data_IF_111568187813
#
_entry.id   IF_111568187813
#
_cell.length_a   1.000
_cell.length_b   1.000
_cell.length_c   1.000
_cell.angle_alpha   90.00
_cell.angle_beta   90.00
_cell.angle_gamma   90.00
#
_symmetry.space_group_name_H-M   'P 1'
#
loop_
_entity.id
_entity.type
_entity.pdbx_description
1 polymer ?
#
# COMPACT_ATOMS: atom_id res chain seq x y z
N UNK A 1 13.00 -34.01 49.71
CA UNK A 1 11.96 -32.39 48.94
C UNK A 1 11.57 -31.68 47.73
N UNK A 2 12.78 -31.83 46.61
CA UNK A 2 12.99 -31.45 45.63
C UNK A 2 12.17 -31.87 44.55
N UNK A 3 11.69 -33.48 44.71
CA UNK A 3 10.89 -33.87 43.64
C UNK A 3 9.38 -33.93 43.40
N UNK A 4 9.32 -33.30 44.59
CA UNK A 4 7.52 -33.53 44.71
C UNK A 4 7.03 -31.71 44.08
N UNK A 5 8.03 -30.72 44.22
CA UNK A 5 7.87 -29.33 43.87
C UNK A 5 7.72 -29.19 42.28
N UNK A 6 8.79 -29.92 42.07
CA UNK A 6 8.70 -29.87 40.09
C UNK A 6 7.66 -30.83 39.64
N UNK A 7 6.88 -31.94 40.17
CA UNK A 7 5.65 -32.20 39.59
C UNK A 7 4.66 -31.23 40.14
N UNK A 8 4.27 -30.14 41.03
CA UNK A 8 3.11 -29.20 41.25
C UNK A 8 3.82 -28.09 40.05
N UNK A 9 4.54 -27.37 39.75
CA UNK A 9 5.21 -26.92 38.65
C UNK A 9 4.55 -27.19 37.32
N UNK A 10 4.71 -28.77 37.04
CA UNK A 10 4.50 -29.24 35.68
C UNK A 10 3.17 -29.05 36.04
N UNK A 11 2.50 -29.56 36.81
CA UNK A 11 0.82 -29.95 36.98
C UNK A 11 0.06 -28.08 36.29
N UNK A 12 0.49 -27.44 37.23
CA UNK A 12 0.03 -25.55 37.03
C UNK A 12 0.78 -25.19 35.48
N UNK A 13 1.92 -25.96 34.86
CA UNK A 13 2.05 -25.24 33.08
C UNK A 13 0.97 -25.46 32.21
N UNK A 14 0.56 -27.41 32.85
CA UNK A 14 -0.42 -27.79 31.81
C UNK A 14 -1.80 -27.67 31.72
N UNK A 15 -2.30 -27.14 33.23
CA UNK A 15 -3.79 -26.40 33.29
C UNK A 15 -4.15 -25.16 32.96
N UNK A 16 -2.88 -24.38 32.44
CA UNK A 16 -3.28 -23.05 31.98
C UNK A 16 -3.97 -23.38 30.20
N UNK A 17 -3.88 -24.26 29.73
CA UNK A 17 -3.97 -23.92 27.89
C UNK A 17 -5.31 -25.13 27.90
N UNK A 18 -5.64 -25.68 28.88
CA UNK A 18 -7.02 -26.13 28.81
C UNK A 18 -8.54 -25.35 28.48
N UNK A 19 -8.79 -24.87 29.23
CA UNK A 19 -9.90 -24.01 29.35
C UNK A 19 -10.36 -23.31 27.73
N UNK A 20 -9.84 -23.36 26.79
CA UNK A 20 -9.92 -22.53 25.00
C UNK A 20 -10.28 -24.01 24.19
N UNK A 21 -9.73 -24.91 24.41
CA UNK A 21 -10.18 -26.06 23.73
C UNK A 21 -11.58 -26.62 23.35
N UNK A 22 -12.57 -26.30 24.64
CA UNK A 22 -14.03 -26.70 24.54
C UNK A 22 -14.86 -25.71 23.55
N UNK A 23 -14.34 -24.52 23.86
CA UNK A 23 -14.83 -23.40 22.96
C UNK A 23 -14.64 -23.84 21.70
N UNK A 24 -13.48 -24.15 21.40
CA UNK A 24 -13.14 -23.63 19.84
C UNK A 24 -13.54 -24.99 19.20
N UNK A 25 -13.52 -26.07 19.70
CA UNK A 25 -14.47 -27.27 19.15
C UNK A 25 -15.67 -27.16 19.10
N UNK A 26 -16.58 -26.56 20.00
CA UNK A 26 -17.96 -26.12 19.68
C UNK A 26 -17.66 -24.95 18.23
N UNK A 27 -17.15 -23.91 18.48
CA UNK A 27 -17.53 -23.06 17.60
C UNK A 27 -17.31 -24.07 15.66
N UNK A 28 -16.02 -24.62 16.09
CA UNK A 28 -15.56 -25.52 14.56
C UNK A 28 -17.20 -26.86 14.53
N UNK A 29 -17.58 -26.85 15.54
CA UNK A 29 -18.92 -28.17 14.66
C UNK A 29 -20.66 -27.57 15.00
N UNK A 30 -20.26 -26.16 15.79
CA UNK A 30 -21.84 -25.52 15.52
C UNK A 30 -21.75 -24.13 14.86
N UNK A 31 -20.99 -23.33 14.55
CA UNK A 31 -20.78 -22.49 13.85
C UNK A 31 -20.91 -21.60 14.94
N UNK A 32 -20.89 -20.04 14.72
CA UNK A 32 -21.23 -18.95 15.49
C UNK A 32 -22.65 -19.22 16.91
N UNK A 33 -22.49 -19.95 17.33
CA UNK A 33 -23.53 -20.19 18.31
C UNK A 33 -25.15 -19.97 18.03
N UNK A 34 -26.32 -20.70 18.14
CA UNK A 34 -27.52 -20.31 17.60
C UNK A 34 -28.58 -20.43 18.82
N UNK A 35 -26.88 -20.25 20.53
CA UNK A 35 -27.92 -19.62 21.62
C UNK A 35 -27.87 -18.39 21.69
N UNK A 36 -28.32 -17.67 21.89
CA UNK A 36 -28.82 -16.47 22.56
C UNK A 36 -28.55 -15.82 23.98
N UNK A 37 -28.25 -16.80 24.28
CA UNK A 37 -27.78 -17.03 26.25
C UNK A 37 -26.93 -18.14 26.24
N UNK A 38 -25.49 -17.68 25.85
CA UNK A 38 -23.98 -18.51 25.81
C UNK A 38 -23.49 -17.65 27.45
N UNK A 39 -23.24 -18.51 28.25
CA UNK A 39 -22.24 -18.15 29.35
C UNK A 39 -21.11 -17.06 29.07
N UNK A 40 -20.78 -17.12 27.99
CA UNK A 40 -20.16 -16.03 27.26
C UNK A 40 -20.61 -14.82 27.57
N UNK A 41 -22.09 -14.57 27.28
CA UNK A 41 -22.28 -13.21 27.14
C UNK A 41 -22.30 -12.36 28.31
N UNK A 42 -22.04 -12.94 29.21
CA UNK A 42 -21.82 -11.76 30.65
C UNK A 42 -20.44 -11.16 30.62
N UNK A 43 -19.46 -12.45 30.25
CA UNK A 43 -18.29 -11.99 29.98
C UNK A 43 -18.13 -10.67 29.05
N UNK A 44 -18.51 -11.21 28.10
CA UNK A 44 -18.35 -10.20 26.82
C UNK A 44 -18.61 -8.77 26.71
N UNK A 45 -20.38 -9.06 27.67
CA UNK A 45 -20.72 -7.50 28.27
C UNK A 45 -19.75 -6.86 28.94
N UNK A 46 -19.33 -7.12 29.96
CA UNK A 46 -18.35 -6.44 30.84
C UNK A 46 -16.97 -6.29 30.13
N UNK A 47 -16.26 -7.24 29.70
CA UNK A 47 -15.27 -6.55 28.29
C UNK A 47 -15.38 -5.50 27.38
N UNK A 48 -16.60 -5.91 27.05
CA UNK A 48 -17.31 -4.11 26.11
C UNK A 48 -17.27 -3.43 27.00
N UNK A 49 -17.71 -3.02 28.46
CA UNK A 49 -17.61 -2.34 28.92
C UNK A 49 -16.55 -1.64 29.58
N UNK A 50 -15.60 -2.62 29.98
CA UNK A 50 -14.65 -1.99 30.40
C UNK A 50 -13.50 -1.02 28.84
N UNK A 51 -13.91 -2.07 27.97
CA UNK A 51 -12.69 -1.24 26.92
C UNK A 51 -13.63 0.02 26.18
N UNK A 52 -14.69 0.35 26.97
CA UNK A 52 -15.48 1.69 26.63
C UNK A 52 -15.22 2.73 27.85
N UNK A 53 -14.82 2.31 29.21
CA UNK A 53 -13.76 3.11 29.88
C UNK A 53 -12.85 3.38 29.64
N UNK A 54 -11.95 2.65 29.12
CA UNK A 54 -10.84 3.00 28.90
C UNK A 54 -10.11 3.44 27.54
N UNK A 55 -11.83 3.84 26.47
CA UNK A 55 -11.79 4.60 25.52
C UNK A 55 -12.18 6.01 26.25
N UNK A 56 -13.12 6.21 26.69
CA UNK A 56 -13.68 7.44 27.49
C UNK A 56 -12.51 8.39 28.18
N UNK A 57 -11.54 7.43 28.93
CA UNK A 57 -10.52 7.90 29.51
C UNK A 57 -9.63 8.48 28.69
N UNK A 58 -9.06 7.49 27.69
CA UNK A 58 -8.00 8.11 25.86
C UNK A 58 -8.70 9.23 25.39
N UNK A 59 -9.69 9.42 25.46
CA UNK A 59 -10.37 10.96 24.93
C UNK A 59 -10.97 11.91 25.71
N UNK A 60 -10.63 11.61 27.37
CA UNK A 60 -10.92 12.79 28.52
C UNK A 60 -12.02 12.60 28.81
N UNK A 61 -13.25 11.98 28.37
CA UNK A 61 -14.65 11.96 28.52
C UNK A 61 -15.01 11.66 30.07
N UNK A 62 -15.62 12.29 30.66
CA UNK A 62 -16.28 12.16 32.09
C UNK A 62 -17.16 10.90 31.94
N UNK A 63 -15.97 9.97 32.30
CA UNK A 63 -17.13 8.88 33.27
C UNK A 63 -17.27 8.55 34.55
N UNK A 64 -19.03 8.15 34.59
CA UNK A 64 -20.23 8.71 35.44
C UNK A 64 -20.61 7.94 36.49
N UNK A 65 -20.23 8.16 37.50
CA UNK A 65 -20.68 7.48 38.54
C UNK A 65 -20.21 5.76 38.90
N UNK A 66 -19.29 6.03 40.21
CA UNK A 66 -19.44 4.62 40.97
C UNK A 66 -21.12 4.22 41.58
N UNK A 67 -21.44 3.47 41.20
CA UNK A 67 -22.78 3.22 41.78
C UNK A 67 -22.88 1.95 42.41
N UNK A 68 -21.41 2.55 43.64
CA UNK A 68 -22.06 1.83 45.33
C UNK A 68 -21.29 0.67 45.14
N UNK A 69 -21.23 -0.38 44.15
CA UNK A 69 -20.55 -1.89 43.90
C UNK A 69 -19.50 -1.94 43.30
N UNK A 70 -19.11 -0.89 43.02
CA UNK A 70 -17.53 -1.04 42.28
C UNK A 70 -17.46 -1.07 40.41
N UNK A 71 -18.73 -1.21 40.29
CA UNK A 71 -19.12 -1.04 38.89
C UNK A 71 -19.32 0.13 38.49
N UNK A 72 -18.47 0.11 37.24
CA UNK A 72 -18.11 1.74 36.59
C UNK A 72 -18.98 1.94 35.62
N UNK A 73 -20.14 2.53 35.42
CA UNK A 73 -21.10 2.61 33.77
C UNK A 73 -20.89 3.99 33.06
N UNK A 74 -20.79 3.72 32.11
CA UNK A 74 -20.35 5.03 31.04
C UNK A 74 -21.89 5.68 30.79
N UNK A 75 -22.06 6.65 30.98
CA UNK A 75 -23.06 7.68 30.72
C UNK A 75 -22.73 8.60 30.08
N UNK A 76 -22.76 8.80 28.53
CA UNK A 76 -22.28 9.92 27.76
C UNK A 76 -23.18 10.70 27.41
N UNK A 77 -23.40 11.75 27.03
CA UNK A 77 -24.23 12.58 26.41
C UNK A 77 -24.10 12.57 25.24
N UNK A 78 -25.57 12.36 24.46
CA UNK A 78 -25.18 11.82 22.35
C UNK A 78 -24.28 12.19 22.01
N UNK A 79 -23.55 13.95 22.53
CA UNK A 79 -22.82 14.30 21.85
C UNK A 79 -21.21 13.48 21.99
N UNK A 80 -21.07 12.73 22.90
CA UNK A 80 -19.49 12.62 22.91
C UNK A 80 -19.77 10.89 22.62
N UNK A 81 -21.03 9.95 22.12
CA UNK A 81 -20.46 9.25 21.38
C UNK A 81 -19.37 9.02 20.32
N UNK A 82 -19.63 9.93 19.37
CA UNK A 82 -18.80 10.07 18.06
C UNK A 82 -17.12 10.52 18.45
N UNK A 83 -17.07 11.25 19.66
CA UNK A 83 -15.49 11.57 20.43
C UNK A 83 -15.34 9.84 20.66
N UNK A 84 -16.09 8.96 21.23
CA UNK A 84 -15.54 7.72 21.77
C UNK A 84 -15.36 6.96 20.74
N UNK A 85 -15.95 7.03 19.97
CA UNK A 85 -16.35 6.30 18.43
C UNK A 85 -14.87 6.36 17.59
N UNK A 86 -14.82 8.06 17.37
CA UNK A 86 -13.29 8.52 16.80
C UNK A 86 -11.76 7.74 17.61
N UNK A 87 -12.00 7.76 19.20
CA UNK A 87 -10.83 7.62 19.73
C UNK A 87 -10.88 5.87 19.65
N UNK A 88 -12.21 5.29 19.76
CA UNK A 88 -11.81 3.58 19.26
C UNK A 88 -11.43 3.71 18.06
N UNK A 89 -11.92 4.22 17.27
CA UNK A 89 -11.13 4.05 15.71
C UNK A 89 -9.44 4.23 15.63
N UNK A 90 -9.08 5.09 16.22
CA UNK A 90 -7.48 5.57 16.35
C UNK A 90 -6.92 4.30 17.38
N UNK A 91 -7.53 3.75 18.33
CA UNK A 91 -7.40 2.56 19.23
C UNK A 91 -6.87 0.93 18.05
N UNK A 92 -8.13 1.14 17.55
CA UNK A 92 -8.14 0.17 16.25
C UNK A 92 -7.00 0.27 15.10
N UNK A 93 -6.60 1.59 14.68
CA UNK A 93 -5.58 1.59 14.18
C UNK A 93 -4.01 1.48 14.53
N UNK A 94 -4.08 1.41 15.73
CA UNK A 94 -2.58 0.88 16.25
C UNK A 94 -2.82 -0.54 16.12
N UNK A 95 -3.59 -1.24 17.00
CA UNK A 95 -3.50 -2.70 16.78
C UNK A 95 -3.42 -3.47 15.80
N UNK A 96 -4.21 -2.94 14.31
CA UNK A 96 -4.19 -2.93 13.05
C UNK A 96 -2.96 -3.24 12.62
N UNK A 97 -1.76 -2.21 12.83
CA UNK A 97 -0.93 -1.76 12.56
C UNK A 97 0.48 -2.40 13.09
N UNK A 98 0.29 -2.72 14.29
CA UNK A 98 0.77 -3.85 15.10
C UNK A 98 1.33 -5.18 14.62
N UNK A 99 -0.19 -6.06 13.57
CA UNK A 99 -0.73 -7.13 13.29
C UNK A 99 -0.10 -7.09 11.96
N UNK A 100 -0.23 -6.30 11.21
CA UNK A 100 0.17 -6.19 9.76
C UNK A 100 1.72 -6.70 9.93
N UNK A 101 2.43 -5.40 11.39
CA UNK A 101 3.92 -5.67 11.12
C UNK A 101 4.41 -7.08 11.53
N UNK A 102 3.57 -7.47 12.65
CA UNK A 102 3.82 -8.91 12.94
C UNK A 102 3.55 -10.33 11.35
N UNK A 103 2.95 -10.07 11.30
CA UNK A 103 2.88 -10.45 9.61
C UNK A 103 3.98 -10.47 8.71
N UNK A 104 4.22 -9.27 8.67
CA UNK A 104 5.79 -9.15 7.83
C UNK A 104 6.70 -10.14 8.71
N UNK A 105 6.78 -9.94 9.95
CA UNK A 105 7.98 -10.24 10.68
C UNK A 105 8.19 -12.16 10.38
N UNK A 106 6.51 -12.56 10.93
CA UNK A 106 6.01 -13.92 10.62
C UNK A 106 6.44 -14.74 9.02
N UNK A 107 5.97 -13.78 8.25
CA UNK A 107 6.36 -14.07 6.30
C UNK A 107 8.24 -14.08 6.81
N UNK A 108 8.57 -13.22 7.00
CA UNK A 108 9.93 -13.35 7.16
C UNK A 108 11.04 -14.57 8.03
N UNK A 109 10.48 -15.25 8.83
CA UNK A 109 10.46 -15.98 10.33
C UNK A 109 10.34 -17.40 8.93
N UNK A 110 9.19 -17.43 8.50
CA UNK A 110 8.63 -18.58 7.44
C UNK A 110 9.65 -18.88 6.30
N UNK A 111 10.45 -17.52 5.67
CA UNK A 111 11.62 -17.94 4.79
C UNK A 111 12.99 -18.72 5.76
N UNK A 112 12.65 -18.50 6.79
CA UNK A 112 14.44 -19.00 7.76
C UNK A 112 13.65 -20.41 8.29
N UNK A 113 12.54 -20.36 8.50
CA UNK A 113 11.82 -21.81 8.85
C UNK A 113 10.87 -22.55 8.49
N UNK A 114 11.12 -23.40 7.83
CA UNK A 114 10.02 -24.15 7.45
C UNK A 114 8.57 -24.65 8.07
N UNK A 115 8.53 -24.72 9.51
CA UNK A 115 8.05 -25.82 10.39
C UNK A 115 6.61 -24.34 11.70
N UNK A 116 5.80 -23.66 11.23
CA UNK A 116 4.71 -24.40 12.06
C UNK A 116 3.63 -23.11 11.54
N UNK A 117 2.53 -23.61 11.38
CA UNK A 117 1.28 -22.88 10.53
C UNK A 117 0.37 -22.47 11.96
N UNK A 118 0.22 -23.44 12.66
CA UNK A 118 -0.63 -23.70 13.73
C UNK A 118 -0.44 -22.87 15.35
N UNK A 119 0.90 -22.35 16.04
CA UNK A 119 1.31 -21.35 16.73
C UNK A 119 0.40 -19.76 16.46
N UNK A 120 0.18 -19.72 14.93
CA UNK A 120 0.00 -18.27 14.56
C UNK A 120 -1.52 -17.81 14.75
N UNK A 121 -2.05 -18.51 14.87
CA UNK A 121 -3.59 -18.07 15.15
C UNK A 121 -3.60 -17.36 16.79
N UNK A 122 -3.03 -18.21 17.72
CA UNK A 122 -3.33 -18.11 18.87
C UNK A 122 -2.15 -16.61 19.10
N UNK A 123 -1.25 -16.37 18.53
CA UNK A 123 -0.01 -15.97 18.67
C UNK A 123 -1.31 -14.01 17.95
N UNK A 124 -1.47 -14.16 16.90
CA UNK A 124 -2.49 -13.25 15.94
C UNK A 124 -3.34 -12.69 17.06
N UNK A 125 -4.35 -13.30 17.42
CA UNK A 125 -5.07 -12.65 18.50
C UNK A 125 -4.38 -12.45 19.38
N UNK A 126 -3.67 -12.28 19.64
CA UNK A 126 -2.24 -11.90 21.00
C UNK A 126 -1.63 -11.14 20.39
N UNK A 127 -1.53 -10.80 19.20
CA UNK A 127 -0.72 -9.47 18.44
C UNK A 127 -1.65 -8.36 19.17
N UNK A 128 -2.77 -8.78 18.22
CA UNK A 128 -4.20 -7.50 18.35
C UNK A 128 -4.02 -7.68 20.11
N UNK A 129 -4.09 -7.82 20.88
CA UNK A 129 -4.60 -8.15 22.49
C UNK A 129 -3.00 -7.46 23.44
N UNK A 130 -1.92 -7.46 22.62
CA UNK A 130 -0.84 -7.42 23.31
C UNK A 130 0.13 -6.33 22.75
N UNK A 131 -0.45 -5.47 23.61
CA UNK A 131 0.68 -4.41 23.72
C UNK A 131 0.76 -4.11 25.28
N UNK A 132 1.56 -4.47 25.93
CA UNK A 132 1.35 -4.18 27.37
C UNK A 132 0.61 -4.88 28.63
N UNK A 133 1.49 -5.92 29.52
CA UNK A 133 1.15 -7.08 29.98
C UNK A 133 0.34 -5.89 31.61
N UNK A 134 0.69 -4.73 31.48
CA UNK A 134 0.09 -4.15 32.71
C UNK A 134 -1.52 -3.93 33.39
N UNK A 135 -1.95 -3.95 31.47
CA UNK A 135 -3.27 -3.04 31.47
C UNK A 135 -4.55 -4.67 31.02
N UNK A 136 -5.03 -5.14 31.90
CA UNK A 136 -6.18 -6.23 31.76
C UNK A 136 -6.86 -5.82 30.54
N UNK A 137 -6.74 -4.62 30.18
CA UNK A 137 -7.92 -3.99 28.84
C UNK A 137 -8.34 -4.28 27.49
N UNK A 138 -7.06 -5.41 27.40
CA UNK A 138 -6.63 -5.98 25.84
C UNK A 138 -7.79 -6.60 25.65
N UNK A 139 -7.75 -7.99 26.18
CA UNK A 139 -8.31 -9.11 25.79
C UNK A 139 -10.14 -9.04 25.92
N UNK A 140 -10.57 -7.88 25.99
CA UNK A 140 -12.07 -7.25 26.01
C UNK A 140 -12.55 -6.64 24.82
N UNK A 141 -11.30 -6.34 23.99
CA UNK A 141 -12.24 -5.66 22.78
C UNK A 141 -12.01 -6.64 21.87
N UNK A 142 -11.85 -7.48 21.33
CA UNK A 142 -12.21 -8.61 20.95
C UNK A 142 -13.02 -9.46 21.17
N UNK A 143 -13.51 -10.00 22.30
CA UNK A 143 -14.16 -10.72 23.06
C UNK A 143 -15.57 -9.67 23.14
N UNK A 144 -15.07 -8.29 23.44
CA UNK A 144 -16.82 -7.54 23.81
C UNK A 144 -17.02 -6.99 22.49
N UNK A 145 -16.66 -6.87 21.15
CA UNK A 145 -16.68 -6.90 19.80
C UNK A 145 -17.42 -8.34 19.19
N UNK A 146 -17.00 -9.21 19.90
CA UNK A 146 -17.41 -10.42 19.10
C UNK A 146 -16.75 -11.38 17.97
N UNK A 147 -15.36 -10.51 17.36
CA UNK A 147 -14.18 -11.53 17.53
C UNK A 147 -13.76 -12.55 17.99
N UNK A 148 -14.28 -13.96 18.16
CA UNK A 148 -13.82 -15.11 19.00
C UNK A 148 -12.37 -15.37 17.63
N UNK A 149 -11.12 -16.26 18.45
CA UNK A 149 -10.29 -16.73 17.75
C UNK A 149 -10.19 -17.74 16.71
N UNK A 150 -11.51 -18.03 16.26
CA UNK A 150 -11.74 -18.56 15.20
C UNK A 150 -11.76 -17.33 13.53
N UNK A 151 -11.79 -15.97 14.26
CA UNK A 151 -11.38 -15.10 13.14
C UNK A 151 -9.97 -15.08 12.60
N UNK A 152 -9.31 -15.33 14.03
CA UNK A 152 -7.75 -15.73 13.68
C UNK A 152 -7.40 -17.15 12.95
N UNK A 153 -7.73 -18.07 12.40
CA UNK A 153 -7.83 -18.94 11.93
C UNK A 153 -6.49 -18.90 10.65
N UNK A 154 -5.73 -19.91 11.58
CA UNK A 154 -4.28 -20.35 10.99
C UNK A 154 -4.58 -20.16 9.56
N UNK A 155 -5.42 -21.15 8.46
CA UNK A 155 -5.91 -21.56 7.47
C UNK A 155 -5.49 -20.15 6.38
N UNK A 156 -6.45 -18.94 7.11
CA UNK A 156 -6.13 -17.41 6.57
C UNK A 156 -4.84 -16.79 6.75
N UNK A 157 -4.50 -16.84 8.18
CA UNK A 157 -2.96 -16.26 7.93
C UNK A 157 -2.30 -17.18 7.19
N UNK A 158 -2.23 -18.43 6.68
CA UNK A 158 -1.55 -18.88 5.62
C UNK A 158 -1.80 -18.69 4.23
N UNK A 159 -2.75 -17.74 3.76
CA UNK A 159 -3.12 -17.24 3.02
C UNK A 159 -2.18 -15.92 3.03
N UNK A 160 -2.30 -14.89 3.75
CA UNK A 160 -1.88 -13.87 4.08
C UNK A 160 -0.58 -13.75 4.16
N UNK A 161 0.16 -15.06 4.57
CA UNK A 161 1.60 -15.27 4.29
C UNK A 161 2.09 -15.52 2.85
N UNK A 162 1.15 -15.74 1.67
CA UNK A 162 1.71 -16.01 0.38
C UNK A 162 1.25 -14.70 -0.24
N UNK A 163 0.53 -13.71 -0.04
CA UNK A 163 0.49 -12.52 -0.50
C UNK A 163 1.76 -11.41 -0.22
N UNK A 164 1.71 -10.35 -1.14
CA UNK A 164 2.87 -9.01 -0.86
C UNK A 164 2.45 -8.56 0.69
N UNK A 165 3.28 -8.08 1.19
CA UNK A 165 3.12 -6.93 2.66
C UNK A 165 2.09 -6.07 1.89
N UNK A 166 2.85 -5.30 0.89
CA UNK A 166 2.44 -3.72 0.32
C UNK A 166 1.46 -4.15 -0.04
N UNK A 167 0.85 -5.13 -1.01
CA UNK A 167 -0.40 -5.23 -1.31
C UNK A 167 -1.55 -5.06 -0.08
N UNK A 168 -1.14 -6.16 1.08
CA UNK A 168 -1.95 -5.89 2.35
C UNK A 168 -2.10 -4.82 3.11
N UNK A 169 -0.53 -3.87 2.90
CA UNK A 169 -0.96 -2.80 3.87
C UNK A 169 -1.50 -1.67 3.25
N UNK A 170 -1.63 -1.74 1.87
CA UNK A 170 -2.14 -0.63 0.72
C UNK A 170 -3.85 -1.11 1.22
N UNK A 171 -4.54 -2.25 1.01
CA UNK A 171 -5.52 -2.28 0.77
C UNK A 171 -6.48 -2.01 2.18
N UNK A 172 -5.85 -2.73 3.32
CA UNK A 172 -6.28 -2.23 4.74
C UNK A 172 -6.12 -0.74 5.40
N UNK A 173 -5.23 -0.29 4.54
CA UNK A 173 -5.16 1.32 4.50
C UNK A 173 -6.23 2.37 3.53
N UNK A 174 -6.28 1.71 2.62
CA UNK A 174 -7.59 2.35 1.53
C UNK A 174 -8.90 2.41 2.83
N UNK A 175 -8.98 0.65 2.58
CA UNK A 175 -10.10 0.66 3.81
C UNK A 175 -10.59 1.43 4.59
N UNK A 176 -9.74 1.65 5.33
CA UNK A 176 -9.89 2.50 6.59
C UNK A 176 -9.92 3.94 6.51
N UNK A 177 -9.39 4.20 5.25
CA UNK A 177 -9.22 5.91 5.10
C UNK A 177 -10.51 5.80 4.34
N UNK A 178 -11.36 5.29 3.29
CA UNK A 178 -12.43 5.32 2.89
C UNK A 178 -13.92 5.21 4.19
N UNK A 179 -13.46 4.54 4.75
CA UNK A 179 -14.46 3.82 6.07
C UNK A 179 -14.48 5.21 7.21
N UNK A 180 -14.10 5.64 7.20
CA UNK A 180 -13.61 7.01 7.99
C UNK A 180 -14.11 8.12 7.28
N UNK A 181 -14.00 8.16 5.82
CA UNK A 181 -14.55 9.21 5.24
C UNK A 181 -15.98 9.48 5.38
N UNK A 182 -16.18 8.04 4.88
CA UNK A 182 -17.68 8.16 4.93
C UNK A 182 -18.62 8.44 5.85
N UNK A 183 -17.54 7.41 7.24
CA UNK A 183 -18.51 7.95 8.82
C UNK A 183 -18.38 9.56 9.28
N UNK A 184 -17.40 10.05 8.49
CA UNK A 184 -18.01 11.51 8.99
C UNK A 184 -18.89 12.50 8.79
N UNK A 185 -19.69 11.47 8.23
CA UNK A 185 -21.42 12.52 7.78
C UNK A 185 -22.55 11.44 8.88
N UNK A 186 -21.28 10.48 9.17
CA UNK A 186 -22.45 9.91 10.15
C UNK A 186 -22.46 10.10 11.76
N UNK A 187 -23.57 10.40 12.22
CA UNK A 187 -23.49 10.84 13.51
C UNK A 187 -23.89 9.99 15.08
N UNK A 188 -23.07 9.00 15.53
CA UNK A 188 -22.99 8.02 16.63
C UNK A 188 -23.90 8.92 18.27
N UNK A 189 -24.85 8.57 18.10
CA UNK A 189 -25.92 9.12 19.28
C UNK A 189 -25.27 8.45 20.57
N UNK A 190 -25.74 6.64 20.50
CA UNK A 190 -25.89 5.94 21.65
C UNK A 190 -24.85 4.81 21.80
N UNK A 191 -25.00 3.78 22.83
CA UNK A 191 -23.89 2.73 22.59
C UNK A 191 -24.26 1.97 21.65
N UNK A 192 -25.10 0.85 21.05
CA UNK A 192 -25.34 0.58 20.05
C UNK A 192 -24.59 1.03 18.53
N UNK A 193 -24.53 2.19 18.20
CA UNK A 193 -24.35 2.91 16.86
C UNK A 193 -22.44 2.89 17.16
N UNK A 194 -22.17 3.22 18.67
CA UNK A 194 -20.70 2.70 18.95
C UNK A 194 -19.89 1.57 18.51
N UNK A 195 -20.83 0.72 19.18
CA UNK A 195 -20.55 -1.01 19.14
C UNK A 195 -20.38 -1.41 17.88
N UNK A 196 -21.22 -1.17 16.75
CA UNK A 196 -21.35 -1.20 15.47
C UNK A 196 -20.26 -0.75 14.41
N UNK A 197 -20.10 0.63 14.91
CA UNK A 197 -18.75 1.34 13.96
C UNK A 197 -17.72 0.52 14.64
N UNK A 198 -17.21 0.40 16.08
CA UNK A 198 -15.95 -0.10 16.18
C UNK A 198 -15.53 -1.36 16.02
N UNK A 199 -17.00 -2.09 15.59
CA UNK A 199 -16.50 -3.60 14.79
C UNK A 199 -17.02 -3.58 14.04
N UNK A 200 -17.58 -2.73 12.68
CA UNK A 200 -17.22 -3.09 11.57
C UNK A 200 -15.51 -2.27 11.19
N UNK A 201 -15.24 -1.18 11.90
CA UNK A 201 -13.77 -1.08 11.52
C UNK A 201 -13.16 -1.83 12.25
N UNK A 202 -13.11 -2.86 13.20
CA UNK A 202 -12.13 -3.70 13.44
C UNK A 202 -12.14 -4.95 12.32
N UNK A 203 -13.32 -5.02 12.10
CA UNK A 203 -13.82 -6.36 10.63
C UNK A 203 -12.34 -5.81 9.58
N UNK A 204 -12.63 -4.64 9.20
CA UNK A 204 -11.14 -4.30 8.12
C UNK A 204 -9.82 -4.80 8.25
N UNK A 205 -9.11 -4.78 9.37
CA UNK A 205 -8.02 -5.69 10.13
C UNK A 205 -7.91 -7.17 10.04
N UNK A 206 -9.19 -7.75 10.06
CA UNK A 206 -9.37 -9.78 10.01
C UNK A 206 -8.85 -9.90 8.78
N UNK A 207 -8.36 -11.37 8.96
CA UNK A 207 -7.45 -11.90 7.95
C UNK A 207 -8.31 -12.19 6.82
N UNK A 208 -9.97 -12.90 7.64
CA UNK A 208 -10.79 -12.96 6.55
C UNK A 208 -11.03 -11.97 5.47
N UNK A 209 -11.11 -10.77 5.86
CA UNK A 209 -11.56 -9.52 5.34
C UNK A 209 -10.58 -9.16 4.05
N UNK A 210 -9.04 -8.91 5.18
CA UNK A 210 -8.23 -8.66 3.90
C UNK A 210 -7.73 -10.01 3.13
N UNK A 211 -8.33 -11.25 3.07
CA UNK A 211 -8.37 -12.09 2.10
C UNK A 211 -9.16 -11.98 1.17
N UNK A 212 -10.24 -11.62 1.45
CA UNK A 212 -11.70 -10.75 0.60
C UNK A 212 -11.76 -9.98 -0.12
N UNK A 213 -10.50 -8.72 0.72
CA UNK A 213 -10.28 -7.62 -0.03
C UNK A 213 -9.50 -8.06 -1.71
N UNK A 214 -8.14 -8.65 -1.04
CA UNK A 214 -7.37 -9.19 -1.99
C UNK A 214 -7.78 -9.89 -3.51
N UNK A 215 -8.86 -11.00 -3.26
CA UNK A 215 -9.16 -11.63 -4.24
C UNK A 215 -10.32 -10.85 -4.73
N UNK A 216 -11.11 -9.52 -4.16
CA UNK A 216 -11.66 -8.66 -5.17
C UNK A 216 -11.29 -7.33 -5.61
N UNK A 217 -9.96 -6.89 -5.63
CA UNK A 217 -9.15 -5.82 -5.93
C UNK A 217 -8.63 -6.96 -7.26
N UNK A 218 -8.07 -8.17 -6.77
CA UNK A 218 -7.18 -9.12 -7.94
C UNK A 218 -8.14 -8.98 -9.36
N UNK A 219 -9.53 -9.17 -8.62
CA UNK A 219 -10.84 -9.09 -9.93
C UNK A 219 -10.99 -8.32 -10.32
N UNK A 220 -11.15 -6.93 -9.58
CA UNK A 220 -11.27 -5.74 -10.19
C UNK A 220 -10.15 -5.30 -10.64
N UNK A 221 -8.97 -5.80 -11.17
CA UNK A 221 -7.51 -5.63 -11.41
C UNK A 221 -7.70 -6.07 -12.84
N UNK A 222 -8.37 -7.55 -13.10
CA UNK A 222 -8.69 -7.60 -14.23
C UNK A 222 -9.78 -7.19 -15.27
N UNK A 223 -10.78 -6.90 -14.64
CA UNK A 223 -11.79 -6.27 -14.97
C UNK A 223 -12.01 -4.89 -15.15
N UNK A 224 -10.83 -3.83 -14.80
CA UNK A 224 -11.07 -2.82 -14.94
C UNK A 224 -11.99 -1.48 -14.80
N UNK A 225 -12.90 -2.56 -13.74
CA UNK A 225 -13.73 -1.75 -13.08
C UNK A 225 -13.12 -0.98 -11.27
N UNK A 226 -13.71 0.23 -10.86
CA UNK A 226 -13.11 0.59 -9.45
C UNK A 226 -13.79 -0.05 -8.58
N UNK A 227 -13.17 -0.47 -7.75
CA UNK A 227 -13.84 -1.39 -6.24
C UNK A 227 -15.08 -0.28 -5.82
N UNK A 228 -16.14 -1.57 -5.77
CA UNK A 228 -17.25 -0.25 -4.84
C UNK A 228 -17.47 -0.45 -3.90
N UNK A 229 -16.14 -0.47 -2.99
CA UNK A 229 -15.98 -0.70 -1.47
C UNK A 229 -16.98 0.91 -0.69
N UNK A 230 -17.11 1.63 -1.82
CA UNK A 230 -17.93 3.05 -1.23
C UNK A 230 -19.66 2.83 -1.26
N UNK A 231 -19.86 1.93 -2.24
CA UNK A 231 -21.15 1.35 -2.20
C UNK A 231 -21.27 0.31 -0.92
N UNK A 232 -20.71 -0.33 -0.78
CA UNK A 232 -20.55 -1.51 0.07
C UNK A 232 -20.85 -0.96 1.27
N UNK A 233 -20.14 0.03 1.82
CA UNK A 233 -20.24 1.27 3.38
C UNK A 233 -21.42 1.79 3.65
N UNK A 234 -21.83 2.60 2.36
CA UNK A 234 -23.23 3.21 1.99
C UNK A 234 -24.18 2.21 2.53
N UNK A 235 -24.80 1.26 1.60
CA UNK A 235 -25.30 0.33 1.56
C UNK A 235 -25.78 -0.28 2.79
N UNK A 236 -24.45 -1.04 3.46
CA UNK A 236 -24.30 -1.39 4.98
C UNK A 236 -24.80 0.32 6.26
N UNK A 237 -24.49 1.25 6.05
CA UNK A 237 -24.87 2.37 6.71
C UNK A 237 -26.31 2.69 6.86
N UNK A 238 -26.97 2.32 5.69
CA UNK A 238 -27.95 2.48 5.45
C UNK A 238 -29.49 1.24 5.92
N UNK A 239 -28.43 -0.06 5.82
CA UNK A 239 -28.99 -0.98 6.29
C UNK A 239 -28.94 -1.12 7.97
N UNK A 240 -28.50 -0.38 8.60
CA UNK A 240 -28.84 0.02 9.88
C UNK A 240 -29.34 1.27 10.46
N UNK A 241 -30.04 2.03 9.63
CA UNK A 241 -30.89 3.71 10.08
C UNK A 241 -29.82 4.12 10.55
N UNK A 242 -28.30 4.23 10.05
CA UNK A 242 -27.50 5.71 10.50
C UNK A 242 -27.63 6.47 9.26
N UNK A 243 -28.70 7.33 9.21
CA UNK A 243 -29.05 8.62 8.89
C UNK A 243 -27.61 9.54 8.65
N UNK A 244 -26.82 9.05 7.28
CA UNK A 244 -25.78 9.90 6.79
C UNK A 244 -26.65 11.38 6.99
N UNK A 245 -26.00 12.59 7.88
CA UNK A 245 -26.11 13.99 8.00
C UNK A 245 -26.19 14.37 6.57
N UNK A 246 -27.89 14.54 5.99
CA UNK A 246 -28.09 15.34 5.08
C UNK A 246 -27.74 16.57 4.97
N UNK A 247 -26.77 17.28 5.07
CA UNK A 247 -25.97 18.17 4.77
C UNK A 247 -26.05 18.11 3.39
N UNK A 248 -27.09 19.25 2.99
CA UNK A 248 -27.05 20.07 1.74
C UNK A 248 -25.68 20.36 1.46
N UNK A 249 -24.73 19.48 0.63
CA UNK A 249 -23.66 19.91 0.43
C UNK A 249 -24.14 21.11 -0.73
N UNK A 250 -23.90 22.39 0.33
CA UNK A 250 -23.82 24.12 -0.42
C UNK A 250 -21.68 23.67 -0.30
N UNK A 251 -21.01 22.70 -1.59
CA UNK A 251 -19.91 23.17 -1.38
C UNK A 251 -18.98 24.39 -0.49
N UNK A 252 -18.30 23.62 0.65
CA UNK A 252 -17.57 24.54 1.26
C UNK A 252 -16.62 25.26 0.03
N UNK A 253 -16.87 26.60 0.46
CA UNK A 253 -15.13 26.73 -0.94
C UNK A 253 -13.99 25.85 -0.18
N UNK A 254 -13.67 25.04 -0.87
CA UNK A 254 -12.66 24.35 -0.62
C UNK A 254 -11.19 25.33 -0.60
N UNK A 255 -10.80 25.82 0.55
CA UNK A 255 -9.44 25.87 0.33
C UNK A 255 -8.70 24.10 -0.52
N UNK A 256 -7.82 25.06 -1.18
CA UNK A 256 -7.14 23.83 -1.52
C UNK A 256 -6.99 22.74 -0.95
N UNK A 257 -7.39 21.70 -0.85
CA UNK A 257 -6.74 20.29 -0.01
C UNK A 257 -5.84 19.90 -1.55
N UNK A 258 -4.72 20.15 -0.42
CA UNK A 258 -3.25 19.94 -0.75
C UNK A 258 -3.14 18.45 -0.88
N UNK A 259 -2.82 18.57 -2.47
CA UNK A 259 -2.73 16.80 -2.35
C UNK A 259 -1.15 16.43 -1.58
N UNK A 260 -1.27 15.13 -1.03
CA UNK A 260 -0.52 15.17 -0.22
C UNK A 260 0.81 14.60 -1.49
N UNK A 261 0.51 14.56 -2.66
CA UNK A 261 1.71 14.38 -3.41
C UNK A 261 2.21 15.58 -3.85
N UNK A 262 3.95 15.56 -3.94
CA UNK A 262 4.75 16.34 -4.19
C UNK A 262 4.79 17.22 -5.32
N UNK A 263 3.53 17.40 -6.22
CA UNK A 263 3.52 17.96 -7.12
C UNK A 263 4.70 18.88 -7.72
N UNK A 264 5.08 19.71 -6.72
CA UNK A 264 6.36 20.82 -6.52
C UNK A 264 7.75 19.91 -6.67
N UNK A 265 7.63 18.42 -6.32
CA UNK A 265 8.86 18.12 -6.79
C UNK A 265 8.87 17.57 -8.39
N UNK A 266 7.62 17.75 -9.22
CA UNK A 266 8.13 17.36 -10.64
C UNK A 266 7.92 18.13 -11.35
N UNK A 267 7.13 19.39 -11.36
CA UNK A 267 7.13 20.39 -11.51
C UNK A 267 7.33 22.20 -11.33
N UNK A 268 7.89 22.76 -12.23
CA UNK A 268 8.42 24.06 -11.66
C UNK A 268 7.11 24.68 -11.59
N UNK A 269 6.82 25.54 -10.28
CA UNK A 269 5.66 25.95 -9.74
C UNK A 269 5.69 27.70 -10.28
N UNK A 270 5.22 28.23 -11.69
CA UNK A 270 5.24 28.94 -12.28
C UNK A 270 3.93 30.19 -11.95
N UNK A 271 3.86 31.42 -11.46
CA UNK A 271 2.91 32.36 -11.77
C UNK A 271 1.56 32.08 -13.00
N UNK A 272 0.40 31.43 -12.24
CA UNK A 272 -0.32 31.21 -13.27
C UNK A 272 -0.55 29.68 -13.66
N UNK A 273 0.50 29.14 -13.25
CA UNK A 273 1.06 27.40 -13.52
C UNK A 273 0.88 26.87 -12.57
N UNK A 274 -0.17 25.95 -12.13
CA UNK A 274 -0.41 25.46 -10.98
C UNK A 274 -0.77 23.59 -11.29
N UNK A 275 0.39 22.61 -12.36
CA UNK A 275 -0.30 21.78 -12.68
C UNK A 275 -0.61 20.76 -11.68
N UNK A 276 -1.72 19.82 -11.95
CA UNK A 276 -2.37 18.83 -11.46
C UNK A 276 -2.29 17.68 -11.77
N UNK A 277 -2.80 16.70 -11.53
CA UNK A 277 -3.14 15.33 -11.78
C UNK A 277 -3.29 14.38 -13.29
N UNK A 278 -4.46 15.93 -13.81
CA UNK A 278 -4.14 15.92 -15.44
C UNK A 278 -3.16 16.14 -16.15
N UNK A 279 -2.19 17.14 -15.83
CA UNK A 279 -1.17 17.60 -16.66
C UNK A 279 -0.34 16.13 -16.11
N UNK A 280 -0.21 16.12 -14.76
CA UNK A 280 0.91 14.79 -14.67
C UNK A 280 0.79 13.66 -15.71
N UNK A 281 -0.58 12.99 -15.68
CA UNK A 281 -1.15 11.98 -16.87
C UNK A 281 -1.20 12.02 -18.14
N UNK A 282 -0.91 13.70 -18.71
CA UNK A 282 -0.47 13.83 -20.13
C UNK A 282 0.55 14.27 -20.22
N UNK A 283 1.79 14.33 -19.12
CA UNK A 283 3.32 14.44 -19.05
C UNK A 283 3.71 12.60 -19.25
N UNK A 284 2.92 12.21 -18.02
CA UNK A 284 3.74 10.65 -18.21
C UNK A 284 3.57 9.93 -19.51
N UNK A 285 2.37 10.13 -19.89
CA UNK A 285 2.23 9.96 -21.72
C UNK A 285 3.60 10.17 -22.51
N UNK A 286 3.27 11.14 -22.52
CA UNK A 286 4.68 12.18 -23.76
C UNK A 286 5.78 11.36 -23.24
N UNK A 287 6.25 11.36 -21.89
CA UNK A 287 7.15 10.51 -21.56
C UNK A 287 7.87 9.50 -21.77
N UNK A 288 6.53 8.28 -22.13
CA UNK A 288 6.37 7.01 -22.34
C UNK A 288 6.58 6.11 -20.92
N UNK A 289 6.08 6.69 -19.87
CA UNK A 289 6.05 6.39 -18.49
C UNK A 289 5.43 5.15 -18.39
N UNK A 290 5.08 4.03 -17.68
CA UNK A 290 3.89 2.94 -17.65
C UNK A 290 4.45 2.65 -16.44
N UNK A 291 3.35 2.81 -14.86
CA UNK A 291 3.46 2.57 -14.02
C UNK A 291 3.60 0.90 -13.64
N UNK A 292 2.44 0.19 -14.19
CA UNK A 292 2.85 -1.44 -14.59
C UNK A 292 4.66 -1.93 -14.90
N UNK A 293 5.46 -1.20 -15.80
CA UNK A 293 6.51 -1.36 -15.85
C UNK A 293 7.96 -0.98 -15.11
N UNK A 294 7.23 0.28 -14.84
CA UNK A 294 8.28 1.66 -13.93
C UNK A 294 8.05 1.73 -12.55
N UNK A 295 6.55 0.74 -12.03
CA UNK A 295 6.19 1.30 -10.41
C UNK A 295 5.70 2.42 -10.54
N UNK A 296 5.06 2.67 -9.01
CA UNK A 296 4.53 4.00 -8.54
C UNK A 296 5.13 5.43 -9.09
N UNK A 297 4.37 6.33 -10.05
CA UNK A 297 5.15 7.45 -9.91
C UNK A 297 5.32 8.12 -8.49
N UNK A 298 4.72 8.19 -7.82
CA UNK A 298 5.01 8.85 -6.05
C UNK A 298 5.13 7.54 -5.21
N UNK A 299 6.46 7.86 -4.89
CA UNK A 299 6.69 7.18 -3.33
C UNK A 299 5.48 7.02 -2.22
N UNK A 300 5.81 6.53 -1.37
CA UNK A 300 4.35 6.31 0.00
C UNK A 300 5.01 7.61 1.00
N UNK A 301 6.10 8.29 0.57
CA UNK A 301 6.36 9.48 0.94
C UNK A 301 5.86 10.70 0.12
N UNK A 302 5.42 10.65 -0.54
CA UNK A 302 4.38 11.21 -2.02
C UNK A 302 5.60 12.17 -2.55
N UNK A 303 6.58 11.65 -2.57
CA UNK A 303 7.92 12.24 -3.25
C UNK A 303 7.69 11.30 -4.99
N UNK A 304 8.61 12.19 -6.05
CA UNK A 304 8.25 10.84 -7.28
C UNK A 304 9.33 10.29 -7.00
N UNK A 305 9.07 8.68 -7.82
CA UNK A 305 9.78 7.50 -7.36
C UNK A 305 11.03 7.36 -8.21
N UNK A 306 11.78 6.62 -7.69
CA UNK A 306 13.48 6.93 -7.72
C UNK A 306 13.31 6.73 -10.40
N UNK A 307 12.23 5.76 -10.74
CA UNK A 307 11.86 5.76 -11.81
C UNK A 307 10.96 6.63 -12.74
N UNK A 308 10.13 7.45 -11.79
CA UNK A 308 9.56 8.82 -12.35
C UNK A 308 11.19 10.03 -12.66
N UNK A 309 11.61 10.11 -11.40
CA UNK A 309 13.04 10.90 -11.52
C UNK A 309 13.91 10.52 -12.35
N UNK A 310 14.30 9.19 -12.63
CA UNK A 310 15.00 9.12 -13.74
C UNK A 310 14.03 9.34 -15.58
N UNK A 311 12.80 8.93 -15.19
CA UNK A 311 11.86 9.48 -16.89
C UNK A 311 12.01 10.80 -16.74
N UNK A 312 12.20 11.66 -16.01
CA UNK A 312 12.27 13.28 -15.86
C UNK A 312 13.40 14.18 -16.61
N UNK A 313 14.70 13.09 -15.97
CA UNK A 313 16.09 13.43 -16.17
C UNK A 313 15.65 12.98 -17.43
N UNK A 314 15.63 11.97 -17.98
CA UNK A 314 16.23 11.47 -19.73
C UNK A 314 15.53 12.54 -20.53
N UNK A 315 13.85 12.96 -19.65
CA UNK A 315 13.34 13.54 -20.78
C UNK A 315 13.65 15.24 -20.93
N UNK A 316 14.38 15.81 -20.07
CA UNK A 316 15.59 16.52 -19.89
C UNK A 316 16.57 17.07 -20.39
N UNK A 317 17.45 15.64 -20.33
CA UNK A 317 18.49 15.55 -20.99
C UNK A 317 18.28 15.13 -22.68
N UNK A 318 17.43 15.03 -23.20
CA UNK A 318 17.01 14.93 -24.49
C UNK A 318 16.55 16.27 -25.40
N UNK A 319 15.67 16.75 -24.13
CA UNK A 319 15.66 18.08 -24.66
C UNK A 319 16.20 19.41 -24.31
N UNK A 320 17.02 19.40 -23.73
CA UNK A 320 18.59 20.33 -23.33
C UNK A 320 19.98 19.93 -24.19
N UNK A 321 19.60 18.48 -25.13
CA UNK A 321 20.99 18.05 -25.93
C UNK A 321 21.79 18.97 -26.57
N UNK A 322 20.89 19.64 -26.93
CA UNK A 322 21.97 21.22 -27.35
C UNK A 322 22.39 22.13 -26.74
N UNK A 323 22.12 22.24 -25.69
CA UNK A 323 22.43 23.33 -24.51
C UNK A 323 22.63 22.40 -23.24
N UNK A 324 23.01 21.54 -22.97
CA UNK A 324 23.78 20.81 -21.74
C UNK A 324 23.46 21.24 -20.84
N UNK A 325 24.38 22.54 -20.30
CA UNK A 325 24.65 23.54 -19.32
C UNK A 325 23.47 24.33 -19.02
N UNK A 326 22.05 24.46 -19.88
CA UNK A 326 21.04 25.16 -19.19
C UNK A 326 20.83 25.12 -18.15
N UNK A 327 20.59 26.03 -17.63
CA UNK A 327 20.12 25.98 -15.81
C UNK A 327 18.78 25.26 -15.27
N UNK A 328 17.92 25.45 -16.16
CA UNK A 328 16.30 24.94 -16.52
C UNK A 328 16.71 23.45 -16.29
N UNK A 329 17.65 22.76 -16.66
CA UNK A 329 17.79 21.66 -16.73
C UNK A 329 18.27 21.26 -14.98
N UNK A 330 17.11 20.94 -14.11
CA UNK A 330 16.64 21.46 -13.05
C UNK A 330 16.09 19.93 -12.03
N UNK A 331 15.85 18.80 -12.79
CA UNK A 331 15.70 17.95 -12.45
C UNK A 331 13.87 18.01 -12.51
N UNK A 332 13.72 19.07 -12.70
CA UNK A 332 11.43 19.08 -12.70
C UNK A 332 11.45 19.67 -14.20
N UNK A 333 10.02 19.82 -14.79
CA UNK A 333 9.25 19.75 -15.75
C UNK A 333 8.75 21.30 -15.70
N UNK A 334 9.02 22.22 -16.68
CA UNK A 334 8.77 23.96 -16.48
C UNK A 334 7.83 23.93 -17.44
N UNK A 335 6.79 24.74 -17.75
CA UNK A 335 5.74 25.12 -18.39
C UNK A 335 5.77 25.12 -20.15
N UNK A 336 6.95 25.37 -19.92
CA UNK A 336 7.18 25.70 -21.85
C UNK A 336 7.93 24.02 -22.51
N UNK A 337 8.73 23.54 -21.06
CA UNK A 337 9.18 21.98 -21.49
C UNK A 337 7.85 20.85 -21.30
N UNK A 338 7.03 21.32 -20.41
CA UNK A 338 5.59 20.56 -20.70
C UNK A 338 4.70 20.30 -22.09
N UNK A 339 4.55 21.44 -22.46
CA UNK A 339 3.59 22.14 -23.71
C UNK A 339 5.21 21.51 -25.18
N UNK A 340 5.87 21.62 -24.79
CA UNK A 340 6.55 20.76 -26.03
C UNK A 340 6.66 19.37 -25.89
N UNK A 341 7.06 18.89 -24.54
CA UNK A 341 6.63 17.38 -24.78
C UNK A 341 5.66 17.02 -24.88
N UNK A 342 3.98 17.46 -24.50
CA UNK A 342 3.05 17.17 -24.94
C UNK A 342 2.87 17.16 -26.26
N UNK A 343 3.62 18.39 -26.97
CA UNK A 343 2.80 18.21 -28.23
C UNK A 343 3.73 17.55 -29.13
N UNK A 344 4.68 17.27 -28.47
CA UNK A 344 5.82 16.16 -29.52
C UNK A 344 5.03 14.26 -29.40
N UNK A 345 4.44 14.27 -28.07
CA UNK A 345 4.04 13.19 -28.04
C UNK A 345 3.43 12.17 -28.60
N UNK A 346 4.30 11.47 -28.93
CA UNK A 346 4.37 10.07 -30.27
C UNK A 346 3.31 9.30 -29.49
N UNK A 347 2.89 8.19 -29.95
CA UNK A 347 2.20 6.57 -29.73
C UNK A 347 3.71 5.88 -28.69
N UNK A 348 4.12 6.02 -27.41
CA UNK A 348 4.59 5.50 -26.58
C UNK A 348 4.17 3.60 -26.87
N UNK A 349 3.30 3.24 -27.09
CA UNK A 349 2.53 2.20 -27.15
C UNK A 349 2.72 1.51 -28.47
N UNK A 350 2.47 2.23 -29.61
CA UNK A 350 2.58 1.82 -30.96
C UNK A 350 3.90 1.04 -31.13
N UNK A 351 5.02 2.31 -30.51
CA UNK A 351 6.43 2.03 -30.75
C UNK A 351 7.22 0.49 -30.04
N UNK A 352 6.33 0.46 -29.04
CA UNK A 352 7.19 -0.18 -27.37
C UNK A 352 8.73 0.68 -26.94
N UNK A 353 8.31 1.75 -26.94
CA UNK A 353 9.40 2.57 -26.75
C UNK A 353 9.43 2.61 -25.23
N UNK A 354 10.09 2.32 -24.13
CA UNK A 354 10.43 2.14 -22.71
C UNK A 354 10.72 3.58 -22.15
N UNK A 355 10.82 4.33 -22.77
CA UNK A 355 11.52 6.31 -22.17
C UNK A 355 11.19 7.43 -23.66
N UNK A 356 11.00 8.31 -22.98
CA UNK A 356 11.19 9.51 -24.30
C UNK A 356 12.03 9.39 -24.90
N UNK A 357 13.41 9.30 -25.15
CA UNK A 357 14.51 9.04 -25.49
C UNK A 357 14.74 8.30 -26.79
N UNK A 358 13.94 6.95 -26.65
CA UNK A 358 13.90 6.31 -27.33
C UNK A 358 12.45 6.54 -28.28
N UNK A 359 11.36 6.59 -27.62
CA UNK A 359 10.41 7.01 -28.40
C UNK A 359 10.47 8.58 -29.68
N UNK A 360 11.89 8.84 -29.48
CA UNK A 360 11.99 10.15 -30.31
C UNK A 360 13.05 9.99 -31.55
N UNK A 361 14.01 8.66 -30.60
CA UNK A 361 14.99 8.07 -31.59
C UNK A 361 14.23 7.19 -33.00
N UNK A 362 13.43 5.97 -32.05
CA UNK A 362 13.32 5.41 -32.82
C UNK A 362 12.14 5.02 -33.42
N UNK A 363 11.33 5.90 -33.61
CA UNK A 363 9.77 5.52 -33.69
C UNK A 363 9.31 5.47 -35.63
N UNK A 364 10.26 4.93 -36.21
CA UNK A 364 10.03 4.40 -36.92
C UNK A 364 10.91 3.06 -37.34
N UNK A 365 10.72 1.85 -38.21
CA UNK A 365 10.76 0.65 -37.93
C UNK A 365 12.82 0.71 -38.68
N UNK A 366 12.94 1.33 -39.68
CA UNK A 366 14.41 1.37 -40.53
C UNK A 366 15.28 2.04 -39.25
N UNK A 367 14.64 3.03 -38.18
CA UNK A 367 15.54 3.68 -37.34
C UNK A 367 16.11 2.78 -36.37
N UNK A 368 15.49 1.43 -36.15
CA UNK A 368 15.75 -0.06 -35.16
C UNK A 368 16.49 -0.61 -35.43
N UNK A 369 16.62 -0.73 -37.21
CA UNK A 369 17.23 -1.35 -38.08
C UNK A 369 18.55 -1.24 -38.09
N UNK A 370 18.73 0.94 -37.95
CA UNK A 370 19.68 1.22 -38.20
C UNK A 370 20.76 0.92 -36.75
N UNK A 371 19.76 1.02 -35.81
CA UNK A 371 20.58 1.08 -34.25
C UNK A 371 20.95 -0.16 -34.13
N UNK A 372 20.25 -1.39 -34.66
CA UNK A 372 20.77 -3.10 -34.73
C UNK A 372 22.28 -2.98 -35.60
N UNK A 373 22.24 -2.64 -37.11
CA UNK A 373 23.63 -2.61 -37.75
C UNK A 373 24.55 -1.68 -36.82
N UNK A 374 24.00 -0.26 -36.15
CA UNK A 374 25.62 -0.17 -34.98
C UNK A 374 26.32 -0.51 -34.18
N UNK A 375 24.92 -1.05 -33.37
CA UNK A 375 25.36 -2.29 -32.39
C UNK A 375 26.23 -3.40 -33.15
N UNK A 376 25.56 -4.09 -34.11
CA UNK A 376 26.59 -5.21 -34.77
C UNK A 376 27.71 -4.40 -35.01
N UNK A 377 27.90 -3.82 -35.70
CA UNK A 377 29.33 -3.11 -36.02
C UNK A 377 30.61 -2.92 -34.65
N UNK A 378 29.96 -3.10 -33.37
CA UNK A 378 30.60 -3.03 -32.48
C UNK A 378 30.71 -3.99 -31.70
N UNK A 379 29.88 -4.73 -31.77
CA UNK A 379 29.57 -5.99 -30.95
C UNK A 379 30.19 -7.34 -31.75
N UNK A 380 30.78 -8.17 -30.67
CA UNK A 380 31.35 -9.56 -30.78
C UNK A 380 30.42 -10.60 -31.55
N UNK A 381 29.05 -10.28 -31.07
CA UNK A 381 27.82 -11.21 -31.44
C UNK A 381 26.64 -10.20 -32.22
N UNK A 382 26.14 -10.72 -33.05
CA UNK A 382 25.47 -10.60 -34.19
C UNK A 382 23.70 -10.70 -33.51
N UNK A 383 23.12 -9.32 -33.41
CA UNK A 383 21.72 -9.33 -33.33
C UNK A 383 20.57 -9.66 -34.79
N UNK A 384 19.83 -9.97 -34.70
CA UNK A 384 19.24 -10.50 -35.80
C UNK A 384 18.30 -9.24 -36.18
N UNK A 385 18.02 -9.19 -37.40
CA UNK A 385 17.83 -7.80 -37.78
C UNK A 385 16.07 -7.30 -37.90
N UNK A 386 15.77 -8.25 -37.49
CA UNK A 386 14.12 -8.54 -37.04
C UNK A 386 13.90 -8.31 -35.56
N UNK A 387 15.10 -7.96 -34.81
CA UNK A 387 14.82 -7.86 -33.33
C UNK A 387 14.13 -6.69 -33.12
N UNK A 388 13.68 -6.54 -32.21
CA UNK A 388 12.75 -4.98 -31.77
C UNK A 388 13.22 -4.60 -30.30
N UNK A 389 12.54 -3.58 -30.02
CA UNK A 389 12.97 -2.97 -28.79
C UNK A 389 11.99 -3.24 -27.38
N UNK A 390 10.70 -4.14 -27.90
CA UNK A 390 10.46 -5.16 -26.80
C UNK A 390 11.73 -5.57 -25.78
N UNK A 391 10.61 -5.84 -24.39
CA UNK A 391 10.98 -5.79 -22.80
C UNK A 391 11.81 -7.53 -23.56
N UNK A 392 12.95 -8.05 -23.36
CA UNK A 392 13.18 -9.27 -23.40
C UNK A 392 13.94 -9.54 -24.38
N UNK A 393 13.40 -8.69 -25.63
CA UNK A 393 14.18 -9.22 -27.57
C UNK A 393 15.96 -9.25 -27.12
N UNK A 394 16.31 -10.27 -28.21
CA UNK A 394 17.92 -9.91 -27.94
C UNK A 394 18.21 -8.46 -28.52
N UNK A 395 18.02 -7.61 -28.97
CA UNK A 395 18.08 -6.16 -28.67
C UNK A 395 17.96 -5.79 -27.60
N UNK A 396 16.84 -5.85 -26.68
CA UNK A 396 17.54 -4.92 -25.16
C UNK A 396 18.20 -5.65 -24.53
N UNK A 397 18.22 -7.30 -24.68
CA UNK A 397 19.44 -8.08 -23.99
C UNK A 397 20.76 -7.34 -24.15
N UNK A 398 20.96 -7.40 -25.67
CA UNK A 398 22.15 -7.03 -26.27
C UNK A 398 22.96 -5.71 -25.71
N UNK A 399 21.45 -4.74 -25.63
CA UNK A 399 21.69 -3.09 -24.95
C UNK A 399 22.50 -2.95 -23.43
N UNK A 400 21.59 -3.57 -22.63
CA UNK A 400 21.65 -3.81 -21.59
C UNK A 400 23.34 -4.58 -21.20
N UNK A 401 23.65 -5.29 -21.81
CA UNK A 401 24.90 -5.96 -22.00
C UNK A 401 25.95 -5.12 -22.51
N UNK A 402 25.80 -4.47 -23.24
CA UNK A 402 26.64 -3.04 -23.79
C UNK A 402 26.86 -1.84 -22.78
N UNK A 403 25.72 -1.60 -21.77
CA UNK A 403 25.74 -1.18 -20.89
C UNK A 403 26.39 -1.28 -20.25
N UNK A 404 26.97 -2.80 -19.72
CA UNK A 404 26.99 -3.02 -17.98
C UNK A 404 29.06 -3.29 -18.95
N UNK A 405 29.22 -3.68 -20.00
CA UNK A 405 30.53 -3.47 -20.57
C UNK A 405 31.28 -2.20 -21.01
N UNK A 406 30.59 -0.93 -21.11
CA UNK A 406 30.78 0.34 -21.20
C UNK A 406 30.66 0.88 -19.68
N UNK A 407 30.06 0.79 -18.59
CA UNK A 407 29.75 1.51 -17.24
C UNK A 407 30.77 1.90 -17.19
N UNK A 408 31.82 1.14 -16.76
CA UNK A 408 33.05 1.30 -16.85
C UNK A 408 34.35 2.57 -17.44
N UNK A 409 34.15 2.65 -19.05
CA UNK A 409 34.27 3.40 -19.60
C UNK A 409 33.62 5.00 -19.49
N UNK A 410 32.30 4.90 -19.36
CA UNK A 410 31.19 5.72 -19.36
C UNK A 410 31.61 6.39 -17.78
N UNK A 411 31.63 5.92 -16.30
CA UNK A 411 32.34 5.92 -15.50
C UNK A 411 33.29 7.55 -15.31
N UNK A 412 34.33 7.58 -16.10
CA UNK A 412 35.10 8.10 -16.42
C UNK A 412 35.00 9.69 -16.49
N UNK A 413 34.28 9.86 -17.42
CA UNK A 413 33.28 11.11 -18.01
C UNK A 413 32.68 11.97 -16.75
N UNK A 414 33.49 12.79 -16.03
CA UNK A 414 33.40 13.62 -14.79
C UNK A 414 32.31 14.69 -14.86
N UNK A 415 31.32 14.46 -15.94
CA UNK A 415 29.99 15.52 -16.49
C UNK A 415 28.86 14.76 -16.27
N UNK A 416 28.77 12.85 -15.93
CA UNK A 416 28.08 12.56 -15.42
C UNK A 416 27.92 12.17 -14.31
N UNK A 417 27.35 13.16 -13.41
CA UNK A 417 27.04 12.87 -12.26
C UNK A 417 25.53 12.36 -11.96
N UNK A 418 24.94 10.77 -11.93
CA UNK A 418 24.00 10.65 -11.63
C UNK A 418 23.85 8.87 -12.24
N UNK A 419 24.43 8.05 -11.91
CA UNK A 419 25.14 6.70 -12.60
C UNK A 419 24.21 5.93 -13.51
N UNK A 420 22.74 6.05 -13.43
CA UNK A 420 22.19 5.07 -14.34
C UNK A 420 21.41 5.35 -15.13
N UNK A 421 21.15 6.81 -15.45
CA UNK A 421 20.15 7.81 -15.91
C UNK A 421 20.35 8.30 -17.35
N UNK A 422 22.11 8.91 -17.35
CA UNK A 422 22.23 9.46 -18.43
C UNK A 422 23.03 8.69 -19.23
N UNK A 423 23.59 7.56 -18.55
CA UNK A 423 24.06 6.42 -19.19
C UNK A 423 23.32 5.52 -20.45
N UNK A 424 21.84 6.28 -20.55
CA UNK A 424 21.12 6.04 -21.98
C UNK A 424 21.26 6.09 -23.12
N UNK A 425 21.40 8.05 -22.71
CA UNK A 425 21.75 9.00 -24.12
C UNK A 425 23.20 8.95 -24.35
N UNK A 426 24.03 8.43 -23.15
CA UNK A 426 25.62 8.55 -23.19
C UNK A 426 25.99 7.68 -23.91
N UNK A 427 25.45 6.34 -23.79
CA UNK A 427 25.78 4.88 -24.74
C UNK A 427 25.30 4.98 -25.99
N UNK A 428 23.85 5.42 -26.42
CA UNK A 428 23.58 5.91 -28.33
C UNK A 428 24.55 6.52 -28.41
N UNK A 429 25.02 8.15 -28.02
CA UNK A 429 26.54 8.74 -28.65
C UNK A 429 27.34 8.23 -28.95
N UNK A 430 27.94 7.05 -27.77
CA UNK A 430 29.42 6.40 -27.58
C UNK A 430 29.03 5.09 -28.75
N UNK A 431 27.60 4.71 -28.94
CA UNK A 431 27.43 3.41 -29.97
C UNK A 431 27.59 4.16 -31.25
N UNK A 432 27.33 5.44 -31.85
CA UNK A 432 27.48 6.17 -32.72
C UNK A 432 28.45 6.66 -32.87
N UNK A 433 29.55 7.17 -31.97
CA UNK A 433 31.08 7.09 -32.10
C UNK A 433 31.85 6.00 -32.54
N UNK A 434 31.44 4.91 -31.97
CA UNK A 434 32.15 3.64 -32.09
C UNK A 434 31.90 2.73 -33.64
N UNK A 435 30.54 3.16 -33.75
CA UNK A 435 29.76 2.76 -35.21
C UNK A 435 31.02 3.00 -36.19
N UNK A 436 30.96 4.51 -35.96
CA UNK A 436 31.98 5.30 -37.04
C UNK A 436 33.36 4.65 -37.46
N UNK A 437 33.88 4.42 -36.40
CA UNK A 437 35.22 4.12 -36.62
C UNK A 437 35.41 2.17 -36.52
N UNK A 438 34.64 1.40 -36.58
CA UNK A 438 34.46 -0.38 -36.87
C UNK A 438 33.78 -0.53 -37.98
N UNK A 439 34.68 -1.73 -38.28
CA UNK A 439 34.41 -2.37 -39.99
C UNK A 439 34.17 -3.81 -39.46
N UNK A 440 33.47 -3.89 -38.16
CA UNK A 440 33.23 -5.30 -37.78
C UNK A 440 32.02 -6.07 -38.89
N UNK A 441 32.30 -6.53 -39.75
CA UNK A 441 30.88 -6.70 -40.91
C UNK A 441 30.25 -8.39 -40.19
N UNK A 442 28.78 -8.03 -40.02
CA UNK A 442 28.25 -9.14 -39.30
C UNK A 442 27.36 -9.59 -40.50
N UNK A 443 27.92 -11.06 -40.98
CA UNK A 443 27.19 -11.44 -42.60
C UNK A 443 26.30 -12.30 -42.31
#
# INVERSE_FOLDING_TARGET
MHRSLMVLWLAFAVGGCATNFATDSRYRNEGPGNQLYSIETPVATENLRKYFVELARQADLPTTQNTGAGEEVIVLPATNWDILVRTGMNDIDLRCDNYLTWIDQKRTERILVNETITAISTLAAGVLGLAAPETSALSYVALGLGFVGTVYNSYQNSILMGLESSTIKTIVHERRLTLRAEWRQVSFTNKPDAVYALRSYLRICTPQAITMDVNTYSRYGITGRGTPLRAEIQQQAEAMGLNPRQSVITPPIRGDVESPLAYDKVFVLTPGWNPQEKELGKLLKAICYDERSAGPVFGADGRPGRRMATSIAIAEAEYYSKRPDDRRRDGKIDQVEYDQLVLQTKDCANIRAQNYHEAKQYHLPLQVDGLIDKINRISRACIPKDATLVVGSPLRVRIKQLRAEHTNALSEDKNLSGVDEQLTVALTREINRLSAKSETDCK
#
